data_IF_501872092119
#
_entry.id   IF_501872092119
#
_cell.length_a   1.000
_cell.length_b   1.000
_cell.length_c   1.000
_cell.angle_alpha   90.00
_cell.angle_beta   90.00
_cell.angle_gamma   90.00
#
_symmetry.space_group_name_H-M   'P 1'
#
loop_
_entity.id
_entity.type
_entity.pdbx_description
1 polymer ?
#
# COMPACT_ATOMS: atom_id res chain seq x y z
N UNK A 1 9.87 -16.95 -15.05
CA UNK A 1 8.77 -16.75 -14.61
C UNK A 1 7.50 -16.61 -15.59
N UNK A 2 7.05 -16.32 -16.70
CA UNK A 2 5.93 -16.30 -17.61
C UNK A 2 4.65 -16.89 -17.54
N UNK A 3 3.75 -15.98 -16.91
CA UNK A 3 2.28 -16.23 -17.04
C UNK A 3 1.47 -15.34 -15.90
N UNK A 4 2.12 -14.26 -14.60
CA UNK A 4 1.16 -13.63 -13.61
C UNK A 4 0.46 -12.62 -14.47
N UNK A 5 -0.87 -12.48 -14.25
CA UNK A 5 -1.32 -10.98 -14.45
C UNK A 5 -0.69 -10.06 -14.15
N UNK A 6 -0.31 -9.29 -15.06
CA UNK A 6 -0.18 -7.58 -14.86
C UNK A 6 -0.46 -6.60 -14.45
N UNK A 7 -1.68 -6.43 -14.95
CA UNK A 7 -3.16 -5.48 -14.98
C UNK A 7 -4.23 -6.57 -14.37
N UNK A 8 -5.02 -5.95 -13.68
CA UNK A 8 -6.34 -6.37 -13.46
C UNK A 8 -7.70 -5.13 -13.89
N UNK A 9 -8.54 -6.04 -15.16
CA UNK A 9 -9.56 -5.24 -14.89
C UNK A 9 -11.11 -5.21 -14.24
N UNK A 10 -11.36 -3.86 -13.55
CA UNK A 10 -12.76 -3.90 -12.82
C UNK A 10 -13.94 -3.82 -13.91
N UNK A 11 -14.94 -4.02 -13.39
CA UNK A 11 -16.02 -3.60 -14.78
C UNK A 11 -17.20 -3.57 -13.42
N UNK A 12 -18.13 -2.52 -12.74
CA UNK A 12 -19.00 -2.42 -11.78
C UNK A 12 -19.04 -2.95 -10.37
N UNK A 13 -17.81 -2.67 -9.99
CA UNK A 13 -16.98 -2.98 -9.11
C UNK A 13 -16.22 -4.14 -8.58
N UNK A 14 -16.24 -5.30 -9.58
CA UNK A 14 -15.52 -6.47 -9.32
C UNK A 14 -14.54 -6.59 -10.51
N UNK A 15 -13.86 -7.38 -10.12
CA UNK A 15 -11.98 -7.59 -11.07
C UNK A 15 -12.96 -8.89 -11.89
N UNK A 16 -13.24 -8.78 -13.26
CA UNK A 16 -13.49 -9.54 -14.79
C UNK A 16 -12.19 -9.98 -14.75
N UNK A 17 -11.00 -9.75 -15.30
CA UNK A 17 -10.02 -10.46 -15.77
C UNK A 17 -8.51 -10.08 -15.37
N UNK A 18 -7.99 -11.14 -15.35
CA UNK A 18 -6.03 -10.77 -15.32
C UNK A 18 -5.26 -10.33 -17.06
N UNK A 19 -4.62 -9.59 -17.10
CA UNK A 19 -4.11 -9.49 -18.28
C UNK A 19 -2.61 -9.36 -17.85
N UNK A 20 -2.03 -9.68 -19.09
CA UNK A 20 -0.51 -9.65 -19.11
C UNK A 20 -0.04 -8.63 -20.62
N UNK A 21 -1.24 -8.05 -20.95
CA UNK A 21 -1.07 -6.85 -21.70
C UNK A 21 -2.42 -6.21 -21.84
N UNK A 22 -1.99 -4.83 -22.03
CA UNK A 22 -2.87 -3.55 -22.59
C UNK A 22 -3.60 -3.25 -24.09
N UNK A 23 -2.77 -4.25 -25.11
CA UNK A 23 -2.39 -3.90 -26.54
C UNK A 23 -4.12 -3.92 -26.93
N UNK A 24 -4.66 -4.77 -26.47
CA UNK A 24 -6.39 -4.99 -26.99
C UNK A 24 -6.55 -3.88 -26.72
N UNK A 25 -6.73 -3.26 -25.48
CA UNK A 25 -7.47 -1.82 -25.30
C UNK A 25 -6.93 -0.65 -25.22
N UNK A 26 -5.83 -0.02 -26.57
CA UNK A 26 -5.10 0.70 -26.74
C UNK A 26 -6.25 2.07 -27.55
N UNK A 27 -7.42 1.73 -27.98
CA UNK A 27 -8.35 2.58 -28.43
C UNK A 27 -9.47 3.36 -26.93
N UNK A 28 -9.56 2.23 -25.86
CA UNK A 28 -10.27 2.69 -25.35
C UNK A 28 -9.39 3.51 -24.34
N UNK A 29 -8.27 3.07 -24.08
CA UNK A 29 -6.83 3.68 -23.45
C UNK A 29 -6.56 5.36 -23.78
N UNK A 30 -7.13 6.02 -24.87
CA UNK A 30 -6.94 6.96 -25.58
C UNK A 30 -7.58 8.03 -25.00
N UNK A 31 -9.27 7.87 -24.48
CA UNK A 31 -9.84 8.69 -23.65
C UNK A 31 -9.61 8.10 -22.21
N UNK A 32 -9.07 7.44 -21.41
CA UNK A 32 -9.12 7.74 -20.09
C UNK A 32 -7.94 8.68 -19.08
N UNK A 33 -8.43 8.62 -18.05
CA UNK A 33 -7.43 9.44 -17.11
C UNK A 33 -6.34 8.31 -16.33
N UNK A 34 -5.66 8.38 -16.36
CA UNK A 34 -4.38 7.61 -15.45
C UNK A 34 -3.76 8.38 -14.11
N UNK A 35 -4.32 7.78 -13.44
CA UNK A 35 -3.50 8.07 -11.95
C UNK A 35 -2.25 7.23 -11.88
N UNK A 36 -0.89 7.95 -11.50
CA UNK A 36 -0.18 7.27 -10.86
C UNK A 36 0.07 7.47 -9.63
N UNK A 37 -0.37 6.22 -8.85
CA UNK A 37 -0.34 6.00 -7.82
C UNK A 37 0.71 5.47 -6.83
N UNK A 38 1.55 6.43 -6.03
CA UNK A 38 3.18 5.75 -5.30
C UNK A 38 3.35 7.37 -4.23
N UNK A 39 4.47 6.69 -3.71
CA UNK A 39 4.98 7.68 -2.74
C UNK A 39 6.42 7.54 -2.78
N UNK A 40 6.94 8.50 -2.77
CA UNK A 40 8.74 8.56 -2.46
C UNK A 40 9.22 7.84 -1.70
N UNK A 41 8.44 7.35 -0.45
CA UNK A 41 8.99 6.93 0.83
C UNK A 41 8.96 5.00 0.50
N UNK A 42 9.98 4.95 1.05
CA UNK A 42 10.35 3.36 1.22
C UNK A 42 10.42 2.94 2.95
N UNK A 43 9.42 2.23 3.06
CA UNK A 43 9.70 2.16 4.95
C UNK A 43 10.78 1.28 5.02
N UNK A 44 11.84 0.95 3.97
CA UNK A 44 12.85 0.36 4.33
C UNK A 44 14.01 0.87 4.94
N UNK A 45 14.08 2.43 3.90
CA UNK A 45 14.56 3.20 4.45
C UNK A 45 14.85 3.64 5.78
N UNK A 46 13.38 3.91 6.76
CA UNK A 46 13.24 4.08 7.81
C UNK A 46 13.88 2.96 8.55
N UNK A 47 13.85 1.54 8.67
CA UNK A 47 14.29 0.37 8.91
C UNK A 47 15.90 0.21 8.92
N UNK A 48 16.57 0.89 7.96
CA UNK A 48 17.68 0.71 7.87
C UNK A 48 18.51 2.15 8.99
N UNK A 49 17.89 2.73 9.30
CA UNK A 49 18.38 3.99 9.84
C UNK A 49 18.23 3.52 11.32
N UNK A 50 17.60 2.19 11.62
CA UNK A 50 17.61 1.84 13.27
C UNK A 50 18.01 0.49 12.98
N UNK A 51 18.99 0.26 12.78
CA UNK A 51 19.59 -1.07 12.34
C UNK A 51 18.64 -2.46 12.44
N UNK A 52 17.31 -2.28 11.85
CA UNK A 52 16.44 -3.52 11.31
C UNK A 52 16.54 -4.05 9.99
N UNK A 53 17.02 -5.19 10.35
CA UNK A 53 17.25 -5.92 8.42
C UNK A 53 16.13 -5.39 7.54
N UNK A 54 16.10 -5.47 6.19
CA UNK A 54 14.99 -4.69 5.23
C UNK A 54 14.21 -6.04 5.71
N UNK A 55 13.23 -6.44 4.91
CA UNK A 55 12.34 -7.16 4.39
C UNK A 55 13.46 -7.46 2.97
N UNK A 56 13.79 -9.11 3.64
CA UNK A 56 14.68 -9.75 3.07
C UNK A 56 14.31 -9.74 1.45
N UNK A 57 15.82 -9.69 0.74
CA UNK A 57 15.68 -8.97 -0.79
C UNK A 57 15.19 -10.45 -1.78
N UNK A 58 15.13 -11.52 -0.88
CA UNK A 58 15.19 -12.77 -1.87
C UNK A 58 13.72 -13.40 -1.51
N UNK A 59 12.54 -12.62 -1.25
CA UNK A 59 10.98 -13.28 -1.36
C UNK A 59 9.81 -11.99 -1.70
N UNK A 60 9.91 -12.37 -3.03
CA UNK A 60 8.14 -11.69 -3.97
C UNK A 60 7.16 -11.93 -2.66
N UNK A 61 7.02 -11.53 -1.24
CA UNK A 61 6.06 -11.81 -0.31
C UNK A 61 5.18 -10.44 -0.50
N UNK A 62 4.28 -10.94 -1.10
CA UNK A 62 3.18 -9.46 -1.40
C UNK A 62 3.03 -8.79 -0.23
N UNK A 63 3.39 -7.35 -0.05
CA UNK A 63 3.37 -6.28 1.06
C UNK A 63 1.74 -6.40 1.58
N UNK A 64 1.09 -7.56 2.01
CA UNK A 64 0.39 -7.64 2.83
C UNK A 64 -0.63 -6.24 3.42
N UNK A 65 -1.44 -6.59 2.64
CA UNK A 65 -2.30 -5.40 2.45
C UNK A 65 -3.86 -5.66 2.79
N UNK A 66 -4.16 -4.77 3.95
CA UNK A 66 -5.43 -5.06 5.17
C UNK A 66 -6.66 -3.80 4.51
N UNK A 67 -7.43 -4.61 4.77
CA UNK A 67 -8.63 -3.57 4.09
C UNK A 67 -9.17 -3.61 5.87
N UNK A 68 -9.42 -2.06 6.36
CA UNK A 68 -9.78 -1.24 7.69
C UNK A 68 -10.66 -1.24 7.57
N UNK A 69 -11.09 -0.63 8.91
CA UNK A 69 -12.98 -0.22 9.30
C UNK A 69 -12.99 1.56 8.74
N UNK A 70 -11.84 2.23 8.84
CA UNK A 70 -11.70 3.30 8.54
C UNK A 70 -12.21 3.73 7.07
N UNK A 71 -12.70 4.66 7.17
CA UNK A 71 -13.49 4.92 5.88
C UNK A 71 -12.25 5.94 5.24
N UNK A 72 -12.29 5.90 4.03
CA UNK A 72 -11.22 7.48 2.92
C UNK A 72 -12.81 8.13 3.10
N UNK A 73 -11.96 9.62 2.96
CA UNK A 73 -12.35 10.68 2.40
C UNK A 73 -13.69 10.78 1.61
N UNK A 74 -14.82 10.72 1.53
CA UNK A 74 -16.04 10.42 0.41
C UNK A 74 -15.83 11.53 -0.56
N UNK A 75 -16.17 10.95 -1.60
CA UNK A 75 -15.92 12.22 -3.02
C UNK A 75 -17.19 11.40 -3.77
N UNK A 76 -17.87 12.06 -4.62
CA UNK A 76 -19.14 11.30 -5.62
C UNK A 76 -18.23 10.18 -6.44
N UNK A 77 -19.49 9.09 -5.86
CA UNK A 77 -18.65 7.92 -6.84
C UNK A 77 -18.16 7.10 -6.47
N UNK A 78 -17.03 7.83 -4.87
CA UNK A 78 -16.00 7.06 -4.39
C UNK A 78 -15.76 7.12 -2.61
N UNK A 79 -16.75 5.54 -2.51
CA UNK A 79 -16.16 5.32 -1.12
C UNK A 79 -15.91 4.00 -0.88
N UNK A 80 -14.96 3.94 -0.11
CA UNK A 80 -13.86 2.79 0.41
C UNK A 80 -13.47 2.74 1.47
N UNK A 81 -12.68 1.59 2.36
CA UNK A 81 -11.81 1.41 3.57
C UNK A 81 -10.27 1.77 3.24
N UNK A 82 -9.88 2.57 4.08
CA UNK A 82 -8.34 2.64 4.29
C UNK A 82 -8.08 1.32 3.60
N UNK A 83 -7.02 1.15 2.71
CA UNK A 83 -6.05 -0.08 3.23
C UNK A 83 -5.08 0.36 3.01
N UNK A 84 -4.23 -0.35 4.55
CA UNK A 84 -3.50 -0.03 4.97
C UNK A 84 -1.64 -1.71 4.90
N UNK A 85 -0.77 -1.33 5.01
CA UNK A 85 0.78 -2.62 4.93
C UNK A 85 0.86 -2.22 5.99
N UNK A 86 1.25 -3.72 7.24
CA UNK A 86 1.86 -3.74 8.02
C UNK A 86 3.23 -3.98 8.20
N UNK A 87 4.07 -3.64 9.23
CA UNK A 87 5.32 -4.07 9.21
C UNK A 87 5.23 -4.47 10.42
N UNK A 88 6.08 -6.24 10.37
CA UNK A 88 6.46 -6.20 12.57
C UNK A 88 7.51 -5.58 12.73
N UNK A 89 7.87 -5.41 13.62
CA UNK A 89 9.04 -4.52 14.25
C UNK A 89 9.29 -5.22 15.72
N UNK A 90 10.61 -5.02 16.42
CA UNK A 90 10.71 -5.03 17.44
C UNK A 90 10.46 -4.29 18.58
N UNK A 91 9.81 -4.64 19.76
CA UNK A 91 9.02 -3.62 20.47
C UNK A 91 10.50 -2.76 21.37
N UNK A 92 11.43 -3.21 21.43
CA UNK A 92 12.98 -2.40 21.43
C UNK A 92 12.91 -1.16 20.49
N UNK A 93 12.62 -1.91 19.01
CA UNK A 93 12.65 -0.64 17.94
C UNK A 93 12.20 0.31 17.81
N UNK A 94 10.43 -0.17 18.27
CA UNK A 94 9.79 0.66 17.72
C UNK A 94 9.57 2.07 17.89
N UNK A 95 9.97 2.70 18.88
CA UNK A 95 10.24 3.85 19.31
C UNK A 95 11.15 4.57 18.04
N UNK A 96 12.21 3.95 17.78
CA UNK A 96 13.45 4.80 16.97
C UNK A 96 12.59 4.33 15.42
N UNK A 97 12.06 3.52 15.12
CA UNK A 97 11.45 3.40 13.82
C UNK A 97 10.64 4.18 13.58
N UNK A 98 9.91 4.82 14.38
CA UNK A 98 8.41 5.69 14.39
C UNK A 98 9.24 6.90 14.21
N UNK A 99 10.31 7.24 14.93
CA UNK A 99 10.80 8.12 14.86
C UNK A 99 11.43 8.79 13.35
N UNK A 100 12.46 7.49 13.19
CA UNK A 100 13.29 7.47 11.73
C UNK A 100 12.01 7.66 10.64
N UNK A 101 10.47 7.59 10.52
CA UNK A 101 9.89 7.55 9.58
C UNK A 101 9.34 9.03 9.48
N UNK A 102 8.73 9.14 10.88
CA UNK A 102 8.22 10.87 11.04
C UNK A 102 8.90 11.73 10.31
N UNK A 103 10.98 11.57 10.63
CA UNK A 103 11.80 12.46 10.36
C UNK A 103 11.99 12.38 8.73
N UNK A 104 10.99 11.72 8.04
CA UNK A 104 10.99 11.79 6.25
C UNK A 104 9.85 12.20 5.64
N UNK A 105 9.06 13.19 6.63
CA UNK A 105 7.63 13.62 6.07
C UNK A 105 6.47 13.16 6.39
N UNK A 106 5.47 13.82 6.15
CA UNK A 106 4.06 13.50 6.45
C UNK A 106 3.93 11.98 5.62
N UNK A 107 4.26 11.53 4.53
CA UNK A 107 4.04 10.55 3.90
C UNK A 107 4.63 9.34 4.94
N UNK A 108 5.46 9.10 5.04
CA UNK A 108 5.56 7.86 6.11
C UNK A 108 5.39 7.51 7.35
N UNK A 109 4.29 8.16 8.26
CA UNK A 109 4.44 8.15 9.33
C UNK A 109 2.99 7.22 9.68
N UNK A 110 3.43 6.10 10.29
CA UNK A 110 2.67 4.86 10.85
C UNK A 110 1.54 5.89 11.16
N UNK A 111 0.10 5.08 10.69
CA UNK A 111 -1.43 5.48 10.80
C UNK A 111 -1.58 5.03 11.94
N UNK A 112 -1.23 3.91 12.64
CA UNK A 112 -1.55 2.88 13.57
C UNK A 112 -0.26 1.90 13.98
N UNK A 113 -0.03 1.77 15.59
CA UNK A 113 0.93 0.78 16.18
C UNK A 113 0.23 0.57 17.24
N UNK A 114 0.04 -1.23 17.01
CA UNK A 114 -0.43 -2.33 17.91
C UNK A 114 -1.20 -3.51 17.57
N UNK A 115 -2.31 -3.87 18.31
CA UNK A 115 -2.96 -4.84 17.03
C UNK A 115 -3.26 -4.69 16.16
N UNK A 116 -4.08 -5.01 15.19
CA UNK A 116 -4.37 -5.27 13.64
C UNK A 116 -5.82 -5.26 13.89
N UNK A 117 -6.49 -5.68 14.83
CA UNK A 117 -8.13 -5.89 14.75
C UNK A 117 -8.14 -4.78 15.19
N UNK A 118 -7.32 -3.26 15.94
CA UNK A 118 -7.74 -2.34 16.45
C UNK A 118 -7.38 -0.88 15.67
N UNK A 119 -7.30 -1.31 14.40
CA UNK A 119 -7.21 0.31 13.72
C UNK A 119 -8.20 0.52 13.35
N UNK A 120 -8.79 1.74 14.01
CA UNK A 120 -9.91 2.89 13.82
C UNK A 120 -8.95 4.16 13.73
N UNK A 121 -10.40 5.17 13.37
CA UNK A 121 -10.07 5.96 12.86
C UNK A 121 -9.84 7.05 14.50
N UNK A 122 -8.62 7.61 14.22
CA UNK A 122 -7.67 8.63 15.13
C UNK A 122 -8.76 9.41 15.01
N UNK A 123 -9.60 10.23 16.54
CA UNK A 123 -10.44 11.15 16.73
C UNK A 123 -9.47 12.86 16.48
#
# INVERSE_FOLDING_TARGET
MMGRPQFYKYEFGACTDGLTSLEKYSEQLKDMVTFHLGCSFFPEEASEKVGLPGRHPEGHGHVCAYKTTVPCATTDGFCCPLVVTMMPSPKDRLEKLVQASCSMGEQGRPIHIGAPGSVHSCP
#
